data_IF_815916471720
#
_entry.id   IF_815916471720
#
_cell.length_a   1.000
_cell.length_b   1.000
_cell.length_c   1.000
_cell.angle_alpha   90.00
_cell.angle_beta   90.00
_cell.angle_gamma   90.00
#
_symmetry.space_group_name_H-M   'P 1'
#
loop_
_entity.id
_entity.type
_entity.pdbx_description
1 polymer ?
#
# COMPACT_ATOMS: atom_id res chain seq x y z
N UNK A 1 -0.30 -8.83 -29.03
CA UNK A 1 -1.12 -7.86 -28.20
C UNK A 1 -1.97 -7.97 -27.35
N UNK A 2 -1.63 -8.95 -26.16
CA UNK A 2 -3.13 -9.17 -25.15
C UNK A 2 -3.60 -8.25 -24.94
N UNK A 3 -4.96 -8.15 -25.22
CA UNK A 3 -5.89 -6.89 -25.05
C UNK A 3 -5.80 -6.98 -23.11
N UNK A 4 -5.07 -6.16 -22.77
CA UNK A 4 -5.11 -5.78 -21.02
C UNK A 4 -6.35 -5.25 -20.94
N UNK A 5 -7.33 -6.11 -20.20
CA UNK A 5 -8.82 -5.90 -20.04
C UNK A 5 -8.84 -5.49 -18.88
N UNK A 6 -7.99 -3.40 -19.03
CA UNK A 6 -8.34 -2.69 -17.52
C UNK A 6 -9.89 -2.50 -17.94
N UNK A 7 -10.25 -2.43 -16.71
CA UNK A 7 -11.60 -1.43 -16.18
C UNK A 7 -11.22 -0.28 -15.54
N UNK A 8 -11.36 0.65 -15.52
CA UNK A 8 -11.44 1.42 -14.39
C UNK A 8 -12.81 2.09 -13.01
N UNK A 9 -13.97 1.13 -13.87
CA UNK A 9 -14.99 1.01 -13.12
C UNK A 9 -14.74 0.17 -11.76
N UNK A 10 -14.06 -1.07 -12.34
CA UNK A 10 -13.69 -2.20 -11.30
C UNK A 10 -12.79 -1.62 -10.41
N UNK A 11 -11.92 -1.09 -10.88
CA UNK A 11 -10.58 -0.20 -9.84
C UNK A 11 -12.00 1.02 -8.96
N UNK A 12 -12.85 1.34 -9.42
CA UNK A 12 -13.81 2.82 -8.84
C UNK A 12 -14.40 1.97 -7.36
N UNK A 13 -14.99 0.69 -7.79
CA UNK A 13 -15.79 -0.35 -7.14
C UNK A 13 -14.78 -0.81 -5.74
N UNK A 14 -13.79 -1.18 -6.82
CA UNK A 14 -13.07 -1.91 -5.57
C UNK A 14 -12.70 -0.65 -4.31
N UNK A 15 -11.63 0.83 -4.71
CA UNK A 15 -11.86 1.72 -4.03
C UNK A 15 -12.94 2.21 -3.07
N UNK A 16 -14.52 2.32 -3.92
CA UNK A 16 -15.48 2.39 -3.06
C UNK A 16 -16.10 1.27 -1.96
N UNK A 17 -15.88 0.13 -2.06
CA UNK A 17 -15.82 -0.83 -1.57
C UNK A 17 -15.08 -0.89 -0.07
N UNK A 18 -13.42 -0.60 -0.27
CA UNK A 18 -12.66 -0.30 1.20
C UNK A 18 -12.83 0.64 1.79
N UNK A 19 -13.35 1.76 1.13
CA UNK A 19 -13.76 2.81 1.98
C UNK A 19 -15.61 2.52 3.13
N UNK A 20 -15.70 1.92 2.05
CA UNK A 20 -17.23 1.33 2.85
C UNK A 20 -17.02 0.48 3.96
N UNK A 21 -16.06 -0.22 3.96
CA UNK A 21 -15.03 -0.90 5.42
C UNK A 21 -15.09 -0.31 6.23
N UNK A 22 -14.37 0.75 6.32
CA UNK A 22 -13.61 1.23 6.89
C UNK A 22 -14.16 2.78 7.33
N UNK A 23 -15.56 3.10 6.69
CA UNK A 23 -16.27 3.97 7.08
C UNK A 23 -16.52 3.78 8.66
N UNK A 24 -16.18 3.17 9.54
CA UNK A 24 -16.35 3.17 11.29
C UNK A 24 -15.21 2.30 11.56
N UNK A 25 -14.20 3.15 12.43
CA UNK A 25 -12.93 2.44 12.70
C UNK A 25 -13.22 2.04 13.91
N UNK A 26 -12.59 0.55 13.48
CA UNK A 26 -12.34 -0.36 15.21
C UNK A 26 -11.25 -0.19 15.69
N UNK A 27 -11.15 -0.19 16.86
CA UNK A 27 -9.95 -0.05 18.05
C UNK A 27 -9.65 -1.46 18.38
N UNK A 28 -8.77 -2.27 17.86
CA UNK A 28 -8.53 -3.35 18.55
C UNK A 28 -6.61 -3.36 18.99
N UNK A 29 -6.55 -3.99 19.98
CA UNK A 29 -5.67 -4.34 20.80
C UNK A 29 -5.18 -5.48 20.31
N UNK A 30 -4.18 -5.24 20.27
CA UNK A 30 -3.34 -7.24 19.90
C UNK A 30 -1.22 -6.89 20.87
N UNK A 31 -1.06 -8.15 21.25
CA UNK A 31 0.13 -8.12 21.93
C UNK A 31 1.27 -7.60 20.52
N UNK A 32 2.11 -6.91 21.18
CA UNK A 32 3.38 -6.27 20.58
C UNK A 32 3.94 -7.11 19.74
N UNK A 33 4.56 -7.39 18.52
CA UNK A 33 5.06 -8.42 18.05
C UNK A 33 6.51 -7.69 17.87
N UNK A 34 7.58 -8.66 18.05
CA UNK A 34 8.90 -8.19 17.98
C UNK A 34 9.34 -7.61 16.36
N UNK A 35 8.93 -8.21 15.08
CA UNK A 35 9.03 -7.60 14.29
C UNK A 35 7.97 -6.31 13.69
N UNK A 36 8.80 -5.38 13.62
CA UNK A 36 8.14 -4.22 13.25
C UNK A 36 7.93 -3.67 11.30
N UNK A 37 6.92 -3.52 10.82
CA UNK A 37 6.68 -3.88 9.90
C UNK A 37 7.03 -2.04 9.22
N UNK A 38 7.54 -1.62 8.34
CA UNK A 38 7.29 -0.44 7.58
C UNK A 38 7.02 -0.73 6.09
N UNK A 39 5.80 -0.38 5.82
CA UNK A 39 5.03 0.05 4.41
C UNK A 39 5.08 1.29 4.35
N UNK A 40 5.97 1.37 3.17
CA UNK A 40 6.16 2.01 1.82
C UNK A 40 5.41 2.14 0.66
N UNK A 41 4.36 3.15 0.52
CA UNK A 41 3.74 2.94 -0.41
C UNK A 41 3.44 4.29 -1.05
N UNK A 42 2.33 4.35 -2.29
CA UNK A 42 2.46 5.14 -3.12
C UNK A 42 2.12 5.29 -4.37
N UNK A 43 2.27 5.66 -5.90
CA UNK A 43 1.79 5.38 -7.09
C UNK A 43 3.28 4.71 -7.38
N UNK A 44 3.22 3.80 -8.62
CA UNK A 44 4.20 3.33 -9.18
C UNK A 44 5.29 4.53 -9.77
N UNK A 45 6.63 4.21 -10.21
CA UNK A 45 7.38 5.52 -10.42
C UNK A 45 7.51 6.42 -9.24
N UNK A 46 7.17 6.81 -8.34
CA UNK A 46 6.79 7.92 -7.33
C UNK A 46 8.19 8.05 -6.73
N UNK A 47 9.21 6.88 -6.63
CA UNK A 47 10.41 6.92 -5.67
C UNK A 47 10.17 6.30 -4.62
N UNK A 48 9.77 5.05 -4.09
CA UNK A 48 9.07 4.16 -3.54
C UNK A 48 10.49 3.53 -3.09
N UNK A 49 11.25 3.07 -4.23
CA UNK A 49 12.26 1.94 -4.55
C UNK A 49 13.73 2.95 -3.83
N UNK A 50 13.56 4.12 -4.08
CA UNK A 50 14.37 5.12 -3.37
C UNK A 50 14.65 4.82 -2.10
N UNK A 51 13.32 5.42 -1.29
CA UNK A 51 12.87 5.57 -0.22
C UNK A 51 13.16 4.20 0.54
N UNK A 52 13.12 2.89 0.34
CA UNK A 52 13.18 1.96 0.64
C UNK A 52 14.58 2.01 1.12
N UNK A 53 15.45 2.06 0.03
CA UNK A 53 16.79 1.92 -0.14
C UNK A 53 17.67 2.82 1.13
N UNK A 54 16.83 4.30 1.22
CA UNK A 54 17.68 5.00 2.28
C UNK A 54 17.30 4.51 3.89
N UNK A 55 15.92 3.70 4.07
CA UNK A 55 15.34 3.47 5.02
C UNK A 55 16.53 2.04 5.05
N UNK A 56 16.20 1.32 4.84
CA UNK A 56 17.15 -0.13 4.70
C UNK A 56 18.73 0.72 4.85
N UNK A 57 19.14 1.08 4.39
CA UNK A 57 20.64 2.03 4.70
C UNK A 57 20.89 1.41 6.07
N UNK A 58 19.69 1.66 7.12
CA UNK A 58 20.10 1.91 8.75
C UNK A 58 20.15 -0.06 8.92
N UNK A 59 20.92 -0.03 9.93
CA UNK A 59 21.65 -1.48 10.09
C UNK A 59 20.81 -2.16 10.60
N UNK A 60 19.68 -1.62 11.33
CA UNK A 60 18.44 -1.98 12.11
C UNK A 60 17.52 -2.68 11.40
N UNK A 61 17.51 -2.25 9.92
CA UNK A 61 16.17 -2.51 9.21
C UNK A 61 16.54 -3.31 7.61
N UNK A 62 16.07 -4.27 7.46
CA UNK A 62 15.69 -5.66 6.48
C UNK A 62 15.11 -4.83 5.47
N UNK A 63 15.28 -4.82 4.18
CA UNK A 63 14.30 -4.01 3.48
C UNK A 63 13.96 -5.29 2.21
N UNK A 64 12.97 -5.72 2.23
CA UNK A 64 12.41 -6.80 1.78
C UNK A 64 11.66 -6.78 0.31
N UNK A 65 11.78 -5.66 -0.11
CA UNK A 65 11.30 -5.56 -1.66
C UNK A 65 9.82 -4.89 -1.87
N UNK A 66 9.05 -5.67 -2.72
CA UNK A 66 8.43 -5.72 -3.14
C UNK A 66 7.36 -7.21 -2.34
N UNK A 67 6.30 -7.38 -1.79
CA UNK A 67 5.87 -8.34 -1.26
C UNK A 67 4.21 -8.36 -1.26
N UNK A 68 3.89 -9.62 -2.05
CA UNK A 68 2.76 -10.22 -2.70
C UNK A 68 1.81 -10.00 -1.40
N UNK A 69 2.29 -10.29 -0.27
CA UNK A 69 1.49 -11.10 0.50
C UNK A 69 0.68 -10.29 1.30
N UNK A 70 0.42 -9.39 1.53
CA UNK A 70 -0.90 -8.21 1.71
C UNK A 70 -1.79 -8.40 0.69
N UNK A 71 -1.99 -8.52 -0.68
CA UNK A 71 -2.53 -8.83 -1.55
C UNK A 71 -3.37 -9.74 -1.75
N UNK A 72 -2.61 -11.16 -1.26
CA UNK A 72 -2.57 -12.69 -1.40
C UNK A 72 -3.90 -13.04 -0.23
N UNK A 73 -3.51 -12.24 0.76
CA UNK A 73 -4.30 -11.97 2.11
C UNK A 73 -5.43 -11.65 1.76
N UNK A 74 -5.63 -10.22 1.45
CA UNK A 74 -6.73 -9.31 1.40
C UNK A 74 -7.53 -9.58 0.00
N UNK A 75 -7.04 -9.35 -0.95
CA UNK A 75 -7.76 -9.51 -2.01
C UNK A 75 -9.33 -10.90 -1.66
N UNK A 76 -9.10 -11.99 -1.53
CA UNK A 76 -10.13 -12.92 -0.92
C UNK A 76 -11.21 -13.01 -0.32
N UNK A 77 -10.73 -11.94 0.91
CA UNK A 77 -11.48 -11.18 1.36
C UNK A 77 -12.44 -10.22 0.96
N UNK A 78 -11.76 -9.14 0.27
CA UNK A 78 -12.44 -8.32 -0.68
C UNK A 78 -13.27 -9.18 -1.73
N UNK A 79 -13.15 -9.92 -2.36
CA UNK A 79 -14.17 -10.37 -3.18
C UNK A 79 -15.46 -11.45 -2.62
N UNK A 80 -14.93 -11.66 -1.53
CA UNK A 80 -16.33 -12.50 -0.59
C UNK A 80 -17.16 -11.13 -0.69
N UNK A 81 -16.94 -10.12 -0.09
CA UNK A 81 -17.20 -8.95 0.53
C UNK A 81 -18.12 -8.16 -0.47
N UNK A 82 -17.48 -8.24 -1.75
CA UNK A 82 -18.34 -7.35 -3.09
C UNK A 82 -19.49 -8.80 -3.48
N UNK A 83 -18.88 -9.94 -3.37
CA UNK A 83 -19.77 -10.61 -3.64
C UNK A 83 -21.26 -10.89 -2.98
N UNK A 84 -21.10 -10.68 -1.30
CA UNK A 84 -22.08 -10.93 -0.44
C UNK A 84 -22.89 -9.36 0.01
N UNK A 85 -22.15 -8.14 -0.60
CA UNK A 85 -22.72 -6.98 -0.52
C UNK A 85 -22.59 -6.57 1.06
N UNK A 86 -21.97 -7.02 1.76
CA UNK A 86 -20.84 -6.80 2.95
C UNK A 86 -19.99 -6.11 3.51
N UNK A 87 -19.97 -5.25 4.15
CA UNK A 87 -18.55 -4.71 4.29
C UNK A 87 -18.24 -4.54 5.95
N UNK A 88 -18.94 -5.52 6.85
CA UNK A 88 -18.72 -5.10 8.10
C UNK A 88 -17.47 -6.26 8.26
N UNK A 89 -16.28 -6.14 8.81
CA UNK A 89 -15.01 -6.69 8.93
C UNK A 89 -15.06 -7.35 10.53
N UNK A 90 -14.81 -8.28 10.45
CA UNK A 90 -14.85 -9.01 12.18
C UNK A 90 -13.04 -8.71 12.61
N UNK A 91 -13.14 -8.49 13.70
CA UNK A 91 -11.43 -8.93 14.57
C UNK A 91 -10.77 -9.98 14.46
N UNK A 92 -11.47 -10.90 13.90
CA UNK A 92 -10.90 -12.60 13.74
C UNK A 92 -10.33 -12.14 12.36
N UNK A 93 -10.44 -11.47 11.43
CA UNK A 93 -10.06 -11.23 10.01
C UNK A 93 -8.64 -10.55 10.22
N UNK A 94 -8.83 -9.17 10.63
CA UNK A 94 -7.67 -8.76 11.17
C UNK A 94 -6.28 -9.59 11.92
N UNK A 95 -6.66 -10.58 13.10
CA UNK A 95 -6.20 -11.57 13.78
C UNK A 95 -5.54 -12.49 12.47
N UNK A 96 -5.99 -12.35 11.90
CA UNK A 96 -5.59 -13.98 10.58
C UNK A 96 -4.94 -13.19 9.78
N UNK A 97 -5.18 -12.13 9.39
CA UNK A 97 -3.90 -11.10 8.18
C UNK A 97 -2.37 -11.08 8.96
N UNK A 98 -2.66 -10.54 10.00
CA UNK A 98 -1.59 -10.23 11.39
C UNK A 98 -1.01 -11.30 11.80
N UNK A 99 -1.19 -12.88 12.07
CA UNK A 99 -0.52 -13.92 12.24
C UNK A 99 0.19 -14.05 10.70
N UNK A 100 -0.65 -14.61 9.38
CA UNK A 100 -0.13 -14.58 8.58
C UNK A 100 0.55 -14.02 7.65
N UNK A 101 0.99 -13.22 8.19
CA UNK A 101 2.04 -11.92 7.43
C UNK A 101 3.10 -12.15 8.19
N UNK A 102 3.01 -11.69 9.81
CA UNK A 102 4.01 -11.98 10.54
C UNK A 102 4.96 -13.57 10.19
N UNK A 103 3.88 -14.73 10.08
CA UNK A 103 4.79 -15.63 9.82
C UNK A 103 5.58 -15.60 8.44
N UNK A 104 4.85 -14.38 7.51
CA UNK A 104 5.73 -14.53 5.86
C UNK A 104 6.42 -13.63 6.13
N UNK A 105 6.50 -12.86 6.72
CA UNK A 105 7.87 -11.84 7.20
C UNK A 105 9.10 -12.64 7.91
N UNK A 106 8.67 -13.79 9.10
CA UNK A 106 9.69 -14.59 9.73
C UNK A 106 10.28 -15.20 9.12
N UNK A 107 9.97 -16.11 7.63
CA UNK A 107 10.66 -16.72 6.66
C UNK A 107 11.41 -15.86 6.12
N UNK A 108 12.12 -14.88 6.65
CA UNK A 108 13.04 -13.91 6.12
C UNK A 108 14.29 -14.65 6.84
N UNK A 109 14.34 -14.89 7.98
CA UNK A 109 15.35 -15.50 8.77
C UNK A 109 16.08 -14.27 9.40
N UNK A 110 16.24 -12.94 9.45
CA UNK A 110 16.85 -12.03 9.48
C UNK A 110 17.11 -11.40 11.18
N UNK A 111 18.35 -10.81 11.18
CA UNK A 111 18.67 -10.61 12.74
C UNK A 111 17.79 -9.25 13.25
N UNK A 112 17.26 -8.19 11.96
CA UNK A 112 16.41 -7.27 11.92
C UNK A 112 15.20 -7.19 12.66
N UNK A 113 15.04 -6.61 13.68
CA UNK A 113 13.27 -6.72 14.14
C UNK A 113 12.06 -5.57 13.28
N UNK A 114 13.67 -4.75 12.77
CA UNK A 114 12.90 -3.76 11.57
C UNK A 114 12.66 -4.19 9.82
N UNK A 115 11.21 -4.43 9.39
CA UNK A 115 11.46 -5.17 8.24
C UNK A 115 10.69 -4.01 7.29
N UNK A 116 10.94 -3.58 5.86
CA UNK A 116 10.70 -2.81 4.92
C UNK A 116 9.85 -3.84 4.18
N UNK A 117 8.54 -3.28 3.64
CA UNK A 117 7.39 -3.89 2.81
C UNK A 117 6.83 -2.69 1.69
N UNK A 118 7.77 -2.86 0.58
CA UNK A 118 7.92 -1.56 -0.34
C UNK A 118 6.82 -2.21 -1.48
N UNK A 119 5.72 -2.28 -1.28
CA UNK A 119 4.48 -2.34 -2.26
C UNK A 119 3.50 -1.09 -2.61
N UNK A 120 4.23 -0.08 -3.91
CA UNK A 120 3.46 0.77 -3.94
C UNK A 120 1.60 0.50 -3.47
N UNK A 121 1.43 -0.14 -4.35
CA UNK A 121 -0.44 -0.12 -4.77
C UNK A 121 -1.03 -0.53 -2.92
N UNK A 122 -0.06 -0.91 -2.15
CA UNK A 122 -0.62 -1.27 -0.80
C UNK A 122 -0.98 -0.07 0.27
N UNK A 123 -0.98 0.88 -0.72
CA UNK A 123 -1.81 2.18 -0.82
C UNK A 123 -3.22 1.97 -0.35
N UNK A 124 -3.99 1.37 -1.20
CA UNK A 124 -5.04 0.38 -1.40
C UNK A 124 -5.31 -0.26 -0.06
N UNK A 125 -4.54 -1.03 0.91
CA UNK A 125 -4.93 -1.48 2.18
C UNK A 125 -4.86 -1.19 3.53
N UNK A 126 -4.51 0.30 3.28
CA UNK A 126 -3.79 1.17 4.63
C UNK A 126 -4.38 0.70 6.10
N UNK A 127 -5.85 0.61 5.54
CA UNK A 127 -6.89 0.44 6.61
C UNK A 127 -6.86 -1.03 6.91
N UNK A 128 -6.97 -1.95 6.38
CA UNK A 128 -6.23 -3.03 6.90
C UNK A 128 -4.73 -3.19 7.56
N UNK A 129 -4.00 -2.85 6.99
CA UNK A 129 -2.79 -2.49 7.76
C UNK A 129 -2.56 -2.02 9.14
N UNK A 130 -3.16 -0.66 9.36
CA UNK A 130 -3.26 0.13 10.25
C UNK A 130 -4.21 -0.78 11.22
N UNK A 131 -5.44 -1.42 10.84
CA UNK A 131 -6.27 -2.43 12.04
C UNK A 131 -6.00 -3.46 12.03
N UNK A 132 -4.84 -4.38 11.31
CA UNK A 132 -3.87 -5.48 11.88
C UNK A 132 -2.44 -5.24 12.53
N UNK A 133 -2.16 -4.22 12.49
CA UNK A 133 -0.80 -3.26 12.52
C UNK A 133 -0.66 -2.07 13.31
N UNK A 134 -1.20 -1.81 14.65
CA UNK A 134 -1.34 -0.77 15.03
C UNK A 134 -0.26 -0.17 15.21
N UNK A 135 1.22 -0.93 15.22
CA UNK A 135 2.16 -0.56 15.54
C UNK A 135 3.31 0.08 13.83
N UNK A 136 2.67 -0.91 13.11
CA UNK A 136 3.13 -0.59 12.02
C UNK A 136 3.40 0.90 11.75
N UNK A 137 4.47 1.38 10.54
CA UNK A 137 4.48 2.70 10.08
C UNK A 137 4.24 2.67 8.57
N UNK A 138 3.76 3.37 8.21
CA UNK A 138 3.21 3.76 6.82
C UNK A 138 4.24 5.26 6.47
N UNK A 139 4.69 4.59 5.50
CA UNK A 139 5.36 6.55 4.10
C UNK A 139 5.12 6.48 3.66
N UNK A 140 4.16 7.34 3.19
CA UNK A 140 3.66 7.49 1.59
C UNK A 140 4.41 8.55 0.67
N UNK A 141 4.84 7.85 -0.39
CA UNK A 141 5.71 8.45 -0.69
C UNK A 141 4.92 9.22 -2.11
N UNK A 142 4.91 10.70 -1.93
CA UNK A 142 4.09 11.94 -2.77
C UNK A 142 5.26 12.00 -3.98
N UNK A 143 4.71 12.19 -5.03
CA UNK A 143 5.70 13.06 -6.08
C UNK A 143 4.63 13.66 -7.17
N UNK A 144 5.61 14.64 -7.87
CA UNK A 144 4.72 15.60 -8.77
C UNK A 144 3.46 14.60 -9.91
N UNK A 145 2.41 14.58 -9.80
CA UNK A 145 1.10 13.87 -10.66
C UNK A 145 1.91 13.67 -11.69
N UNK A 146 2.25 14.51 -12.43
CA UNK A 146 2.58 14.83 -14.15
C UNK A 146 3.63 14.16 -14.17
N UNK A 147 5.08 14.20 -13.74
CA UNK A 147 6.19 13.39 -13.80
C UNK A 147 5.84 11.89 -13.00
N UNK A 148 5.28 11.62 -12.39
CA UNK A 148 4.72 10.37 -12.02
C UNK A 148 3.56 9.72 -13.29
N UNK A 149 2.79 9.98 -13.66
CA UNK A 149 2.17 9.65 -14.92
C UNK A 149 2.89 9.47 -15.98
N UNK A 150 3.70 10.44 -16.55
CA UNK A 150 4.32 10.28 -17.51
C UNK A 150 5.68 9.43 -17.69
N UNK A 151 6.06 9.56 -15.87
CA UNK A 151 7.16 7.74 -15.98
C UNK A 151 6.91 7.04 -16.07
N UNK A 152 5.08 6.47 -15.80
CA UNK A 152 4.31 5.24 -15.47
C UNK A 152 4.28 5.35 -16.91
N UNK A 153 3.66 5.67 -17.82
CA UNK A 153 3.33 5.96 -19.27
C UNK A 153 4.41 5.44 -20.31
N UNK A 154 5.32 5.73 -19.86
CA UNK A 154 6.69 5.54 -20.72
C UNK A 154 7.42 4.06 -20.26
N UNK A 155 6.55 3.33 -19.42
CA UNK A 155 7.26 2.06 -18.64
C UNK A 155 6.58 0.92 -19.05
N UNK A 156 7.76 -0.37 -19.85
CA UNK A 156 6.88 -1.49 -19.88
C UNK A 156 6.83 -2.15 -18.42
N UNK A 157 5.39 -2.27 -18.15
CA UNK A 157 5.28 -3.20 -16.92
C UNK A 157 4.94 -4.77 -17.36
N UNK A 158 6.27 -5.60 -16.97
CA UNK A 158 6.18 -7.09 -17.15
C UNK A 158 4.83 -7.86 -16.12
N UNK A 159 4.47 -7.38 -15.67
CA UNK A 159 3.12 -7.94 -14.61
C UNK A 159 1.89 -7.45 -15.10
N UNK A 160 1.23 -8.62 -14.50
CA UNK A 160 -0.46 -8.46 -15.09
C UNK A 160 -0.89 -7.13 -14.01
N UNK A 161 -2.09 -6.68 -13.97
CA UNK A 161 -2.71 -5.71 -13.43
C UNK A 161 -2.27 -4.30 -13.64
N UNK A 162 -1.48 -4.03 -14.48
CA UNK A 162 -1.33 -2.99 -15.01
C UNK A 162 -1.64 -2.08 -16.22
N UNK A 163 -2.81 -2.44 -16.77
CA UNK A 163 -3.01 -2.36 -18.10
C UNK A 163 -3.69 -0.55 -18.28
N UNK A 164 -4.02 -0.40 -17.15
CA UNK A 164 -4.48 1.26 -16.96
C UNK A 164 -3.29 2.21 -17.18
N UNK A 165 -1.95 1.70 -17.04
CA UNK A 165 -0.87 2.35 -17.69
C UNK A 165 -0.23 3.05 -18.91
N UNK A 166 -1.49 2.11 -19.68
CA UNK A 166 -1.38 1.90 -21.20
C UNK A 166 -1.79 3.20 -22.04
N UNK A 167 -3.20 3.67 -21.36
CA UNK A 167 -4.11 4.67 -21.85
C UNK A 167 -3.84 5.83 -21.23
N UNK A 168 -3.84 7.23 -21.56
CA UNK A 168 -3.52 8.04 -20.31
C UNK A 168 -4.41 8.66 -19.70
N UNK A 169 -5.99 8.25 -20.50
CA UNK A 169 -7.22 8.44 -20.18
C UNK A 169 -7.31 7.55 -18.89
N UNK A 170 -7.04 6.48 -18.53
CA UNK A 170 -7.26 5.28 -17.83
C UNK A 170 -6.02 5.78 -16.86
N UNK A 171 -5.19 6.17 -16.76
CA UNK A 171 -3.41 6.61 -16.04
C UNK A 171 -4.26 7.52 -15.13
N UNK A 172 -4.68 8.78 -16.15
CA UNK A 172 -5.66 9.76 -15.39
C UNK A 172 -6.12 9.62 -14.22
N UNK A 173 -7.40 8.55 -14.76
CA UNK A 173 -8.49 7.96 -13.62
C UNK A 173 -8.11 7.30 -12.88
N UNK A 174 -6.87 6.39 -13.12
CA UNK A 174 -6.34 5.94 -12.12
C UNK A 174 -5.35 6.52 -10.63
N UNK A 175 -4.76 7.52 -11.36
CA UNK A 175 -4.48 8.10 -10.00
C UNK A 175 -5.38 9.09 -9.34
N UNK A 176 -6.37 9.51 -10.00
CA UNK A 176 -7.75 10.23 -9.14
C UNK A 176 -8.02 9.27 -8.27
N UNK A 177 -8.14 8.07 -8.43
CA UNK A 177 -8.81 6.98 -7.43
C UNK A 177 -7.90 6.75 -6.36
N UNK A 178 -6.48 6.23 -7.02
CA UNK A 178 -5.29 6.87 -5.66
C UNK A 178 -5.34 7.97 -4.52
N UNK A 179 -5.25 8.87 -5.11
CA UNK A 179 -5.66 10.09 -4.79
C UNK A 179 -6.66 10.34 -3.97
N UNK A 180 -7.79 9.90 -3.62
CA UNK A 180 -9.25 9.67 -3.17
C UNK A 180 -8.62 8.92 -2.39
N UNK A 181 -8.33 7.68 -2.53
CA UNK A 181 -8.17 7.07 -1.41
C UNK A 181 -6.95 7.38 -0.43
N UNK A 182 -6.40 7.78 -1.18
CA UNK A 182 -4.94 8.36 0.31
C UNK A 182 -5.30 9.61 0.88
N UNK A 183 -6.45 10.70 0.58
CA UNK A 183 -6.89 11.55 1.44
C UNK A 183 -8.13 10.70 2.41
N UNK A 184 -8.80 9.86 2.00
CA UNK A 184 -9.62 9.25 2.71
C UNK A 184 -9.01 8.33 4.25
N UNK A 185 -7.60 7.66 3.41
CA UNK A 185 -7.06 7.21 4.84
C UNK A 185 -6.14 8.64 5.90
N UNK A 186 -6.03 10.00 5.29
CA UNK A 186 -5.49 10.86 6.03
C UNK A 186 -6.40 10.74 6.92
N UNK A 187 -8.16 11.14 6.80
CA UNK A 187 -8.86 11.30 7.19
C UNK A 187 -9.37 10.21 8.24
N UNK A 188 -9.51 9.20 7.76
CA UNK A 188 -9.69 8.11 8.75
C UNK A 188 -8.85 7.57 9.60
N UNK A 189 -7.20 7.77 9.35
CA UNK A 189 -6.29 7.41 10.43
C UNK A 189 -5.05 8.85 10.23
N UNK A 190 -5.78 9.57 11.20
CA UNK A 190 -4.92 11.19 11.49
C UNK A 190 -3.35 10.54 11.80
N UNK A 191 -2.78 10.93 11.29
CA UNK A 191 -1.58 11.13 12.28
C UNK A 191 -0.45 9.83 11.98
N UNK A 192 -1.37 8.79 10.91
CA UNK A 192 -0.87 7.81 11.02
C UNK A 192 0.29 6.93 9.96
N UNK A 193 0.32 8.18 9.26
CA UNK A 193 0.80 7.87 7.67
C UNK A 193 1.81 9.40 7.74
N UNK A 194 2.91 8.86 7.40
CA UNK A 194 4.23 9.70 6.68
C UNK A 194 4.29 10.51 5.51
N UNK A 195 3.74 11.51 5.18
CA UNK A 195 3.70 11.77 3.84
C UNK A 195 5.45 12.27 3.32
N UNK A 196 6.38 11.60 2.71
CA UNK A 196 7.64 12.07 2.25
C UNK A 196 7.85 12.16 0.70
N UNK A 197 7.74 13.47 0.60
CA UNK A 197 8.00 14.18 -1.20
C UNK A 197 9.02 14.04 -1.77
N UNK A 198 8.87 13.03 -2.68
CA UNK A 198 10.13 12.75 -3.67
C UNK A 198 11.15 14.04 -4.45
N UNK A 199 10.50 15.45 -4.43
CA UNK A 199 11.30 16.39 -4.59
C UNK A 199 12.04 16.93 -3.44
N UNK A 200 11.62 16.54 -2.23
CA UNK A 200 12.72 17.49 -0.99
C UNK A 200 13.53 16.19 -0.71
N UNK A 201 13.09 15.29 -0.88
CA UNK A 201 13.99 13.83 -0.65
C UNK A 201 14.95 13.72 -1.53
N UNK A 202 15.15 14.55 -3.38
CA UNK A 202 16.23 14.67 -3.73
C UNK A 202 17.13 15.86 -3.95
N UNK A 203 16.29 16.58 -3.05
CA UNK A 203 17.11 18.20 -2.81
C UNK A 203 17.92 18.47 -1.12
N UNK A 204 16.93 17.90 -0.26
CA UNK A 204 17.48 18.27 0.90
C UNK A 204 17.52 16.74 1.81
N UNK A 205 17.94 15.92 0.85
CA UNK A 205 18.52 14.67 1.54
C UNK A 205 18.66 14.78 3.28
N UNK A 206 19.50 15.68 3.62
CA UNK A 206 20.10 15.80 5.29
C UNK A 206 18.75 16.46 6.25
N UNK A 207 17.76 16.56 5.31
CA UNK A 207 16.52 16.92 6.69
C UNK A 207 14.85 16.22 6.26
N UNK A 208 15.11 15.16 5.59
CA UNK A 208 14.07 14.08 5.52
C UNK A 208 14.98 12.57 5.63
#
# INVERSE_FOLDING_TARGET
>A
KEELNYSLDNSKILSSTVKKMFSSTLSLSYEPSTIQPIFIVGMLRSGTSLAEQIIASHHAVYGAGELNTLADLIEPILNDHLAKDKYKLSEKTFLSIRQEYLEALSRFNVPEDVITDKMPLNCQYIGFILSAFPEAKIVHIKRDARATCWSIYKHYFSSAGNGWAYNLDDLAGFYGIYSNIMDFWHQTFPDKIYDLCYEDLTTNQEEE
#
